data_IF_378693622580
#
_entry.id   IF_378693622580
#
_cell.length_a   1.000
_cell.length_b   1.000
_cell.length_c   1.000
_cell.angle_alpha   90.00
_cell.angle_beta   90.00
_cell.angle_gamma   90.00
#
_symmetry.space_group_name_H-M   'P 1'
#
loop_
_entity.id
_entity.type
_entity.pdbx_description
1 polymer ?
#
# COMPACT_ATOMS: atom_id res chain seq x y z
N UNK A 1 -5.30 -5.75 19.98
CA UNK A 1 -4.78 -4.87 18.28
C UNK A 1 -3.78 -4.01 19.42
N UNK A 2 -2.78 -3.82 18.88
CA UNK A 2 -1.11 -2.90 19.44
C UNK A 2 -0.54 -1.51 19.03
N UNK A 3 -0.28 -0.45 19.03
CA UNK A 3 0.29 0.71 18.22
C UNK A 3 1.38 1.23 19.28
N UNK A 4 2.42 1.36 18.41
CA UNK A 4 3.99 2.01 18.92
C UNK A 4 3.84 3.27 18.20
N UNK A 5 4.61 4.20 18.64
CA UNK A 5 5.41 5.09 18.12
C UNK A 5 6.72 4.73 17.45
N UNK A 6 7.24 4.94 16.10
CA UNK A 6 8.26 4.63 15.72
C UNK A 6 9.25 5.98 15.92
N UNK A 7 9.76 6.97 16.55
CA UNK A 7 10.33 8.10 16.83
C UNK A 7 9.76 8.89 16.23
N UNK A 8 8.25 9.31 16.11
CA UNK A 8 7.43 9.97 15.39
C UNK A 8 8.04 11.77 15.75
N UNK A 9 8.54 12.86 14.82
CA UNK A 9 8.59 13.56 15.12
C UNK A 9 7.84 14.67 15.94
N UNK A 10 6.30 14.29 15.20
CA UNK A 10 5.36 14.86 15.79
C UNK A 10 4.52 14.64 16.33
N UNK A 11 4.70 13.20 17.07
CA UNK A 11 4.16 12.43 18.16
C UNK A 11 2.69 11.84 17.43
N UNK A 12 2.65 10.57 18.16
CA UNK A 12 1.43 9.66 18.30
C UNK A 12 0.63 10.19 19.89
N UNK A 13 -0.45 10.39 19.40
CA UNK A 13 -1.48 10.64 20.52
C UNK A 13 -3.08 9.61 20.78
N UNK A 14 -2.89 9.30 21.83
CA UNK A 14 -3.92 8.45 22.11
C UNK A 14 -4.69 8.67 22.88
N UNK A 15 -6.23 9.02 22.63
CA UNK A 15 -7.18 9.59 23.59
C UNK A 15 -6.60 10.94 24.47
N UNK A 16 -6.48 11.80 23.36
CA UNK A 16 -5.56 13.06 23.87
C UNK A 16 -4.10 12.64 24.40
N UNK A 17 -3.83 11.61 24.74
CA UNK A 17 -2.32 11.48 25.78
C UNK A 17 -1.13 11.14 24.60
N UNK A 18 0.00 12.08 24.57
CA UNK A 18 1.11 11.47 23.88
C UNK A 18 2.08 10.60 24.23
N UNK A 19 2.14 9.19 23.69
CA UNK A 19 2.74 7.79 23.58
C UNK A 19 4.14 8.01 24.22
N UNK A 20 4.75 9.15 23.74
CA UNK A 20 6.13 8.87 24.02
C UNK A 20 6.79 10.86 23.69
N UNK A 21 7.72 11.04 24.03
CA UNK A 21 8.75 12.11 23.85
C UNK A 21 8.78 12.47 22.17
N UNK A 22 9.37 13.34 21.80
CA UNK A 22 9.97 13.76 20.32
C UNK A 22 11.15 12.68 19.96
N UNK A 23 11.16 11.99 18.61
CA UNK A 23 12.46 11.15 18.42
C UNK A 23 12.32 9.81 19.11
N UNK A 24 11.62 9.55 20.05
CA UNK A 24 11.79 8.30 21.10
C UNK A 24 10.76 6.97 20.34
N UNK A 25 11.08 6.04 20.75
CA UNK A 25 10.22 4.60 20.30
C UNK A 25 9.37 4.64 21.40
N UNK A 26 7.96 4.73 21.63
CA UNK A 26 7.24 4.10 22.54
C UNK A 26 7.00 2.85 22.71
N UNK A 27 6.65 2.08 24.06
CA UNK A 27 6.44 0.87 24.02
C UNK A 27 5.24 0.65 23.82
N UNK A 28 4.73 -0.54 23.21
CA UNK A 28 3.46 -1.39 22.63
C UNK A 28 2.36 -0.72 23.49
N UNK A 29 1.59 -0.15 23.21
CA UNK A 29 0.06 0.75 23.32
C UNK A 29 -1.25 -0.92 23.01
N UNK A 30 -2.41 -0.72 23.68
CA UNK A 30 -3.07 -1.65 23.65
C UNK A 30 -4.08 -0.98 22.95
N UNK A 31 -4.59 -1.43 21.70
CA UNK A 31 -5.81 -0.16 21.27
C UNK A 31 -7.31 -0.74 21.83
N UNK A 32 -7.97 -0.48 22.54
CA UNK A 32 -9.72 -0.66 22.74
C UNK A 32 -10.82 -0.29 21.02
N UNK A 33 -11.40 -0.77 21.70
CA UNK A 33 -12.86 -0.19 20.76
C UNK A 33 -12.84 1.48 20.88
N UNK A 34 -13.12 2.17 19.91
CA UNK A 34 -13.66 3.41 19.95
C UNK A 34 -12.66 4.07 20.47
N UNK A 35 -11.20 3.97 20.68
CA UNK A 35 -9.95 4.83 20.74
C UNK A 35 -9.92 5.77 20.15
N UNK A 36 -9.54 6.88 20.20
CA UNK A 36 -9.49 8.32 19.37
C UNK A 36 -7.91 8.24 19.50
N UNK A 37 -7.46 8.32 18.39
CA UNK A 37 -5.98 7.95 17.66
C UNK A 37 -5.74 9.32 16.43
N UNK A 38 -4.34 10.25 17.24
CA UNK A 38 -4.03 11.56 16.61
C UNK A 38 -2.75 11.03 15.76
N UNK A 39 -2.10 11.22 14.89
CA UNK A 39 -0.79 11.35 14.35
C UNK A 39 -0.47 12.81 14.06
N UNK A 40 0.28 13.02 14.58
CA UNK A 40 0.74 14.49 14.54
C UNK A 40 0.04 15.46 15.35
N UNK A 41 0.58 17.10 14.81
CA UNK A 41 -0.16 18.43 15.75
C UNK A 41 -0.22 18.88 13.96
N UNK A 42 -1.20 20.05 14.36
CA UNK A 42 -1.29 21.30 13.24
C UNK A 42 -0.63 21.92 13.15
N UNK A 43 0.64 22.02 11.78
CA UNK A 43 1.02 23.08 11.74
C UNK A 43 0.71 24.01 11.29
N UNK A 44 0.79 25.76 11.96
CA UNK A 44 0.66 26.61 11.23
C UNK A 44 1.92 27.16 10.27
N UNK A 45 1.92 28.17 9.27
CA UNK A 45 3.42 29.00 8.65
C UNK A 45 2.68 30.37 9.56
N UNK A 46 3.83 30.55 9.41
CA UNK A 46 3.93 32.26 10.28
C UNK A 46 2.92 33.12 10.00
N UNK A 47 2.56 33.04 8.97
CA UNK A 47 0.49 33.37 8.47
C UNK A 47 -0.61 33.17 9.30
N UNK A 48 -0.45 32.06 9.80
CA UNK A 48 -1.87 31.63 10.65
C UNK A 48 -2.03 30.18 10.12
N UNK A 49 -2.09 30.29 8.47
CA UNK A 49 -2.54 29.56 7.91
C UNK A 49 -2.03 28.01 8.03
N UNK A 50 -3.27 26.90 8.00
CA UNK A 50 -2.58 25.43 8.11
C UNK A 50 -1.67 24.95 7.05
N UNK A 51 -0.62 24.81 7.29
CA UNK A 51 0.56 24.02 6.57
C UNK A 51 0.35 22.52 6.37
N UNK A 52 0.21 22.13 7.59
CA UNK A 52 0.32 20.43 7.65
C UNK A 52 -0.82 20.33 8.65
N UNK A 53 -2.22 19.35 8.44
CA UNK A 53 -3.39 18.81 9.31
C UNK A 53 -2.86 17.48 10.08
N UNK A 54 -2.78 17.47 11.45
CA UNK A 54 -3.06 16.10 11.66
C UNK A 54 -4.05 14.97 11.71
N UNK A 55 -3.71 13.93 11.41
CA UNK A 55 -4.29 12.93 11.16
C UNK A 55 -5.34 12.34 11.79
N UNK A 56 -6.48 12.35 12.23
CA UNK A 56 -6.93 11.65 13.51
C UNK A 56 -8.09 10.93 12.98
N UNK A 57 -7.99 9.59 13.93
CA UNK A 57 -9.14 8.67 13.40
C UNK A 57 -9.84 8.05 14.72
N UNK A 58 -10.61 7.29 14.34
CA UNK A 58 -11.64 6.75 15.76
C UNK A 58 -11.41 5.08 15.30
N UNK A 59 -11.03 4.45 16.51
CA UNK A 59 -9.98 3.13 16.15
C UNK A 59 -12.11 2.01 16.28
N UNK A 60 -12.14 1.19 15.26
CA UNK A 60 -12.73 0.32 15.49
C UNK A 60 -12.35 -1.02 15.01
N UNK A 61 -12.14 -2.19 15.72
CA UNK A 61 -11.77 -3.49 15.87
C UNK A 61 -12.32 -4.50 15.92
N UNK A 62 -12.72 -4.85 14.46
CA UNK A 62 -13.69 -6.05 14.18
C UNK A 62 -12.91 -7.39 14.60
N UNK A 63 -13.42 -7.95 15.50
CA UNK A 63 -12.84 -9.36 15.75
C UNK A 63 -13.45 -10.40 14.40
N UNK A 64 -12.65 -10.58 13.26
CA UNK A 64 -13.41 -11.79 12.16
C UNK A 64 -13.41 -12.74 13.16
N UNK A 65 -14.95 -13.14 13.56
CA UNK A 65 -15.69 -13.95 13.96
C UNK A 65 -15.10 -15.09 12.79
N UNK A 66 -14.50 -16.14 13.38
CA UNK A 66 -14.01 -17.17 12.52
C UNK A 66 -14.29 -17.15 10.65
N UNK A 67 -13.10 -17.41 10.15
CA UNK A 67 -12.69 -18.10 8.94
C UNK A 67 -14.01 -19.25 8.43
N UNK A 68 -15.02 -18.86 7.70
CA UNK A 68 -15.65 -19.90 7.26
C UNK A 68 -15.00 -21.01 6.45
N UNK A 69 -15.02 -22.14 7.21
CA UNK A 69 -14.38 -23.52 6.90
C UNK A 69 -15.40 -23.61 6.05
N UNK A 70 -15.23 -23.98 4.27
CA UNK A 70 -16.04 -24.91 3.22
C UNK A 70 -16.56 -25.99 4.04
N UNK A 71 -17.69 -25.47 4.20
CA UNK A 71 -18.61 -26.81 4.71
C UNK A 71 -19.68 -26.57 5.80
N UNK A 72 -19.91 -25.97 6.25
CA UNK A 72 -20.98 -25.78 7.71
C UNK A 72 -21.94 -25.22 6.98
N UNK A 73 -22.78 -25.93 6.98
CA UNK A 73 -24.44 -25.44 6.59
C UNK A 73 -24.60 -24.23 7.65
N UNK A 74 -25.28 -23.39 7.82
CA UNK A 74 -26.13 -22.47 8.52
C UNK A 74 -27.18 -23.20 9.30
N UNK A 75 -27.44 -23.44 10.68
CA UNK A 75 -28.04 -24.04 11.64
C UNK A 75 -28.79 -22.79 12.38
N UNK A 76 -29.84 -22.46 12.21
CA UNK A 76 -30.26 -21.09 13.03
C UNK A 76 -30.68 -21.40 14.51
N UNK A 77 -29.93 -21.17 15.16
CA UNK A 77 -31.06 -20.94 16.73
C UNK A 77 -30.74 -19.70 17.13
N UNK A 78 -32.46 -18.82 17.45
CA UNK A 78 -32.14 -17.68 18.61
C UNK A 78 -32.37 -18.21 19.92
N UNK A 79 -31.83 -17.54 20.88
CA UNK A 79 -32.41 -17.87 21.95
C UNK A 79 -33.89 -16.88 22.66
N UNK A 80 -34.29 -18.25 23.59
CA UNK A 80 -36.09 -18.40 23.83
C UNK A 80 -35.90 -17.12 25.08
N UNK A 81 -36.72 -16.15 25.00
CA UNK A 81 -37.31 -15.30 26.87
C UNK A 81 -38.21 -15.39 26.67
N UNK A 82 -39.14 -15.63 27.44
CA UNK A 82 -40.48 -16.03 27.38
C UNK A 82 -41.16 -15.25 29.01
N UNK A 83 -41.61 -14.51 29.22
CA UNK A 83 -42.69 -14.23 30.12
C UNK A 83 -43.17 -12.54 29.88
N UNK A 84 -44.90 -12.65 29.73
CA UNK A 84 -45.79 -13.81 30.55
C UNK A 84 -47.37 -13.28 29.96
N UNK A 85 -48.15 -14.18 29.55
CA UNK A 85 -50.22 -13.84 28.91
C UNK A 85 -50.60 -12.90 29.98
N UNK A 86 -52.19 -12.99 29.76
CA UNK A 86 -53.30 -13.65 28.84
C UNK A 86 -54.01 -12.21 28.12
N UNK A 87 -55.19 -12.47 27.23
CA UNK A 87 -56.16 -13.58 27.13
C UNK A 87 -56.50 -13.18 25.56
N UNK A 88 -56.96 -13.97 24.62
CA UNK A 88 -57.78 -15.06 24.77
C UNK A 88 -58.85 -15.12 23.29
N UNK A 89 -59.07 -16.62 23.80
CA UNK A 89 -60.07 -17.03 22.93
C UNK A 89 -59.99 -17.08 20.86
N UNK A 90 -59.81 -17.99 19.93
CA UNK A 90 -60.92 -18.76 19.26
C UNK A 90 -59.90 -19.05 17.54
N UNK A 91 -60.35 -19.93 17.09
CA UNK A 91 -59.87 -21.42 16.63
C UNK A 91 -59.77 -21.48 15.11
N UNK A 92 -58.86 -22.61 14.47
CA UNK A 92 -59.01 -23.01 13.41
C UNK A 92 -58.26 -22.33 12.13
N UNK A 93 -58.14 -22.67 11.32
CA UNK A 93 -57.65 -24.54 11.07
C UNK A 93 -57.11 -24.39 9.75
N UNK A 94 -55.66 -25.28 9.07
CA UNK A 94 -55.48 -25.28 7.53
C UNK A 94 -53.93 -24.71 7.03
N UNK A 95 -53.36 -25.68 6.29
CA UNK A 95 -51.79 -25.76 5.56
C UNK A 95 -52.15 -25.22 4.29
N UNK A 96 -51.78 -24.47 3.75
CA UNK A 96 -50.77 -25.28 2.11
C UNK A 96 -50.54 -23.74 1.51
N UNK A 97 -49.03 -24.22 1.35
CA UNK A 97 -48.10 -23.19 0.14
C UNK A 97 -49.13 -22.49 -1.04
N UNK A 98 -48.58 -21.58 -1.32
CA UNK A 98 -48.85 -21.17 -3.09
C UNK A 98 -47.38 -19.95 -2.74
N UNK A 99 -46.43 -19.62 -3.24
CA UNK A 99 -45.86 -19.69 -4.76
C UNK A 99 -46.68 -17.70 -4.99
N UNK A 100 -46.17 -17.24 -5.25
CA UNK A 100 -46.13 -15.69 -6.20
C UNK A 100 -47.44 -15.04 -6.52
N UNK A 101 -47.73 -14.33 -5.43
CA UNK A 101 -48.04 -13.01 -6.52
C UNK A 101 -48.34 -11.47 -5.64
N UNK A 102 -47.55 -10.74 -5.54
CA UNK A 102 -47.66 -9.58 -4.38
C UNK A 102 -49.19 -8.13 -4.90
N UNK A 103 -50.33 -8.47 -5.32
CA UNK A 103 -50.77 -7.22 -6.36
C UNK A 103 -52.44 -7.64 -5.55
N UNK A 104 -52.58 -8.59 -5.08
CA UNK A 104 -54.12 -9.00 -5.03
C UNK A 104 -54.39 -8.30 -3.81
N UNK A 105 -54.16 -8.07 -2.35
CA UNK A 105 -54.72 -7.69 -1.29
C UNK A 105 -55.01 -5.56 -1.82
N UNK A 106 -54.12 -5.51 -2.48
CA UNK A 106 -54.19 -3.97 -2.59
C UNK A 106 -56.10 -3.60 -4.03
N UNK A 107 -55.73 -4.58 -4.78
CA UNK A 107 -57.19 -4.61 -5.14
C UNK A 107 -58.13 -4.75 -4.71
N UNK A 108 -58.02 -6.10 -3.85
CA UNK A 108 -59.13 -6.36 -3.03
C UNK A 108 -59.95 -5.56 -2.37
N UNK A 109 -58.88 -4.56 -1.10
CA UNK A 109 -59.34 -3.41 -0.80
C UNK A 109 -59.91 -1.95 -0.88
N UNK A 110 -59.33 -2.15 -2.36
CA UNK A 110 -59.67 -0.99 -3.28
C UNK A 110 -61.28 -1.28 -3.44
N UNK A 111 -61.71 -2.85 -3.74
CA UNK A 111 -63.00 -3.53 -4.46
C UNK A 111 -63.99 -3.06 -2.91
N UNK A 112 -63.47 -3.42 -2.30
CA UNK A 112 -64.22 -3.63 -0.76
C UNK A 112 -64.82 -2.26 -0.22
N UNK A 113 -63.45 -1.31 -0.79
CA UNK A 113 -63.60 0.30 -0.21
C UNK A 113 -64.90 0.74 -1.40
N UNK A 114 -64.78 0.28 -2.88
CA UNK A 114 -66.09 0.87 -3.77
C UNK A 114 -67.29 0.41 -3.46
N UNK A 115 -67.34 -0.92 -2.96
CA UNK A 115 -68.60 -1.53 -2.75
C UNK A 115 -69.18 -1.07 -1.70
N UNK A 116 -68.16 -0.50 -0.58
CA UNK A 116 -69.09 0.22 0.98
C UNK A 116 -69.15 1.42 0.12
N UNK A 117 -68.90 2.03 -0.78
CA UNK A 117 -69.39 2.81 -1.36
C UNK A 117 -70.54 3.55 -2.25
N UNK A 118 -70.31 2.07 -2.87
CA UNK A 118 -72.07 1.77 -3.48
C UNK A 118 -72.80 1.92 -2.68
N UNK A 119 -72.58 1.08 -1.91
CA UNK A 119 -74.04 1.02 -0.68
C UNK A 119 -74.29 1.64 -0.04
N UNK A 120 -73.54 2.91 0.09
CA UNK A 120 -73.42 3.84 0.57
C UNK A 120 -74.27 4.96 -0.12
N UNK A 121 -73.93 4.81 -1.04
CA UNK A 121 -74.60 5.92 -2.53
C UNK A 121 -76.03 5.09 -2.52
N UNK A 122 -76.39 3.96 -2.71
CA UNK A 122 -77.38 4.06 -2.40
C UNK A 122 -78.77 3.80 -1.29
N UNK A 123 -77.92 3.71 -0.51
CA UNK A 123 -78.51 4.16 1.17
C UNK A 123 -79.28 5.86 0.84
N UNK A 124 -77.87 6.27 0.73
CA UNK A 124 -78.94 7.91 0.26
C UNK A 124 -79.27 8.37 -1.01
N UNK A 125 -79.50 7.38 -1.87
CA UNK A 125 -80.76 7.42 -2.98
C UNK A 125 -81.99 7.08 -1.80
N UNK A 126 -82.10 5.88 -1.74
CA UNK A 126 -83.07 5.38 -0.47
C UNK A 126 -83.81 6.77 -0.12
N UNK A 127 -82.72 7.49 1.17
CA UNK A 127 -83.29 8.48 1.12
C UNK A 127 -84.12 9.73 0.97
N UNK A 128 -82.95 9.67 -0.43
CA UNK A 128 -83.91 11.17 -1.33
C UNK A 128 -85.10 10.71 -1.84
N UNK A 129 -85.25 9.41 -1.92
CA UNK A 129 -86.49 8.85 -2.46
C UNK A 129 -87.35 9.07 -1.82
N UNK A 130 -86.92 8.77 0.26
CA UNK A 130 -88.28 9.36 0.85
C UNK A 130 -88.06 10.60 1.59
N UNK A 131 -87.57 11.50 0.92
CA UNK A 131 -87.25 12.67 1.04
C UNK A 131 -88.41 13.34 -0.49
N UNK A 132 -88.09 12.95 -1.33
CA UNK A 132 -89.35 13.07 -2.49
C UNK A 132 -90.88 12.46 -2.24
N UNK A 133 -91.06 11.48 -1.03
CA UNK A 133 -92.29 11.31 -1.36
C UNK A 133 -92.82 11.78 -0.19
N UNK A 134 -91.81 12.53 1.23
CA UNK A 134 -92.47 13.53 2.20
C UNK A 134 -92.57 14.91 1.70
N UNK A 135 -91.82 15.29 0.54
CA UNK A 135 -92.16 16.35 -0.37
C UNK A 135 -93.51 16.09 -1.12
N UNK A 136 -93.97 15.23 -1.45
CA UNK A 136 -95.08 14.64 -2.51
C UNK A 136 -96.55 14.97 -1.29
N UNK A 137 -96.04 14.38 0.05
CA UNK A 137 -97.10 14.63 0.98
C UNK A 137 -97.47 16.04 1.38
N UNK A 138 -96.29 17.14 1.56
CA UNK A 138 -96.09 18.18 1.29
C UNK A 138 -97.10 19.07 0.76
N UNK A 139 -96.47 18.69 -0.56
CA UNK A 139 -97.36 19.22 -1.91
C UNK A 139 -98.93 19.23 -1.62
N UNK A 140 -99.36 17.55 -0.89
CA UNK A 140 -100.97 17.97 -1.10
C UNK A 140 -101.29 18.53 0.35
N UNK A 141 -100.70 18.95 1.23
CA UNK A 141 -100.90 19.45 2.33
C UNK A 141 -101.03 20.76 2.28
N UNK A 142 -100.32 21.68 1.07
CA UNK A 142 -100.33 22.90 0.90
C UNK A 142 -101.43 23.26 0.20
N UNK A 143 -101.86 21.98 -0.52
CA UNK A 143 -103.74 22.65 -1.08
C UNK A 143 -104.92 23.01 -0.42
N UNK A 144 -104.79 23.30 0.79
CA UNK A 144 -106.05 24.08 1.08
C UNK A 144 -105.39 25.57 1.19
N UNK A 145 -106.72 26.11 1.21
CA UNK A 145 -106.94 27.48 0.90
C UNK A 145 -106.67 28.48 2.21
N UNK A 146 -105.67 29.05 2.74
CA UNK A 146 -105.28 29.25 3.71
C UNK A 146 -105.53 31.09 3.56
N UNK A 147 -106.44 31.77 4.32
CA UNK A 147 -107.17 32.85 4.35
C UNK A 147 -105.65 33.53 4.60
N UNK A 148 -106.16 35.25 4.14
CA UNK A 148 -105.32 36.60 4.44
C UNK A 148 -104.98 36.53 6.05
N UNK A 149 -104.09 36.25 6.40
CA UNK A 149 -103.26 37.13 7.52
C UNK A 149 -101.35 36.45 7.98
N UNK A 150 -100.36 36.30 7.38
CA UNK A 150 -98.92 36.46 7.49
C UNK A 150 -98.02 36.97 7.21
N UNK A 151 -98.17 37.80 6.63
CA UNK A 151 -97.12 39.01 5.34
C UNK A 151 -95.86 38.63 6.82
N UNK A 152 -96.09 38.57 8.03
CA UNK A 152 -94.38 39.15 8.80
C UNK A 152 -93.86 37.34 9.06
N UNK A 153 -94.29 36.41 9.22
CA UNK A 153 -93.94 35.06 8.94
C UNK A 153 -93.34 34.64 7.89
N UNK A 154 -93.63 35.20 7.01
CA UNK A 154 -92.86 34.74 5.51
C UNK A 154 -91.58 35.60 5.22
N UNK A 155 -91.79 36.49 5.94
CA UNK A 155 -90.19 37.64 5.43
C UNK A 155 -89.13 36.89 6.95
N UNK A 156 -90.04 36.28 7.95
CA UNK A 156 -88.61 36.26 8.67
C UNK A 156 -88.27 34.46 8.44
N UNK A 157 -89.22 33.43 7.84
CA UNK A 157 -88.35 32.48 6.66
C UNK A 157 -87.71 32.59 5.65
N UNK A 158 -88.13 33.88 4.67
CA UNK A 158 -86.86 34.10 3.97
C UNK A 158 -85.54 34.40 4.49
N UNK A 159 -85.71 35.09 5.41
CA UNK A 159 -84.24 35.57 5.98
C UNK A 159 -83.62 34.37 6.15
N UNK A 160 -84.15 33.85 6.88
CA UNK A 160 -83.32 32.22 7.64
C UNK A 160 -82.73 31.50 6.47
N UNK A 161 -83.41 31.27 5.60
CA UNK A 161 -83.49 30.45 4.20
C UNK A 161 -82.17 31.43 3.51
N UNK A 162 -81.96 32.73 3.39
CA UNK A 162 -80.75 33.47 2.64
C UNK A 162 -79.92 33.22 3.96
N UNK A 163 -79.83 32.93 5.38
CA UNK A 163 -78.54 32.80 6.09
C UNK A 163 -78.18 31.15 6.07
N UNK A 164 -78.61 30.29 6.09
CA UNK A 164 -78.19 29.11 6.04
C UNK A 164 -78.04 29.04 4.63
N UNK A 165 -78.44 29.16 3.68
CA UNK A 165 -77.29 29.59 2.20
C UNK A 165 -76.10 30.26 2.42
N UNK A 166 -75.96 31.08 3.38
CA UNK A 166 -74.78 32.05 3.14
C UNK A 166 -73.97 31.29 3.60
N UNK A 167 -74.18 30.54 5.00
CA UNK A 167 -73.59 29.07 5.53
C UNK A 167 -73.04 28.02 4.92
N UNK A 168 -73.72 27.76 4.19
CA UNK A 168 -73.41 26.42 3.04
C UNK A 168 -72.75 27.07 1.80
N UNK A 169 -72.81 28.31 1.57
CA UNK A 169 -72.05 28.87 0.70
C UNK A 169 -70.47 29.27 1.16
N UNK A 170 -70.16 29.56 2.64
CA UNK A 170 -68.85 29.61 3.28
C UNK A 170 -68.51 28.64 3.55
N UNK A 171 -69.16 27.31 3.79
CA UNK A 171 -68.61 25.93 3.70
C UNK A 171 -68.59 25.33 2.66
N UNK A 172 -69.02 25.73 1.55
CA UNK A 172 -68.38 25.02 0.32
C UNK A 172 -67.10 25.74 -0.34
N UNK A 173 -67.33 27.09 0.20
CA UNK A 173 -65.72 27.94 -0.26
C UNK A 173 -65.05 27.44 0.72
N UNK A 174 -64.79 27.33 1.82
CA UNK A 174 -63.92 26.32 2.92
C UNK A 174 -63.49 24.84 2.23
N UNK A 175 -64.07 24.39 1.80
CA UNK A 175 -63.98 22.52 1.13
C UNK A 175 -63.07 22.82 0.03
N UNK A 176 -63.88 23.91 -0.86
CA UNK A 176 -62.56 23.79 -1.98
C UNK A 176 -61.25 24.94 -1.82
N UNK A 177 -61.05 25.39 -0.61
CA UNK A 177 -59.74 26.27 -0.49
C UNK A 177 -58.70 25.13 -0.06
N UNK A 178 -59.61 24.43 1.08
CA UNK A 178 -58.93 22.86 1.45
C UNK A 178 -58.70 22.10 0.42
N UNK A 179 -59.56 21.65 -0.93
CA UNK A 179 -59.01 20.95 -1.73
C UNK A 179 -58.18 21.41 -2.67
N UNK A 180 -57.38 23.22 -3.15
CA UNK A 180 -57.06 24.02 -3.89
C UNK A 180 -55.36 23.82 -2.56
N UNK A 181 -55.37 23.74 -1.46
CA UNK A 181 -54.50 23.54 -0.93
C UNK A 181 -53.88 22.30 -1.00
N UNK A 182 -54.36 21.31 -1.03
CA UNK A 182 -54.20 19.68 -1.11
C UNK A 182 -53.78 19.33 -2.45
N UNK A 183 -54.26 19.91 -3.27
CA UNK A 183 -54.06 19.94 -4.99
C UNK A 183 -52.66 20.38 -4.77
N UNK A 184 -52.62 21.87 -4.41
CA UNK A 184 -50.99 22.45 -4.74
C UNK A 184 -50.01 21.80 -3.77
N UNK A 185 -50.17 20.86 -2.55
CA UNK A 185 -49.49 20.06 -2.21
C UNK A 185 -49.10 18.84 -2.93
N UNK A 186 -50.27 18.17 -3.28
CA UNK A 186 -49.63 17.41 -3.67
C UNK A 186 -48.70 17.58 -5.29
N UNK A 187 -48.94 18.44 -5.78
CA UNK A 187 -47.94 19.36 -7.58
C UNK A 187 -47.16 19.14 -6.47
N UNK A 188 -46.51 19.85 -5.37
CA UNK A 188 -45.45 19.99 -5.08
C UNK A 188 -44.90 18.94 -4.45
N UNK A 189 -45.15 17.82 -4.29
CA UNK A 189 -44.96 16.16 -4.07
C UNK A 189 -44.23 15.64 -5.86
N UNK A 190 -45.44 15.87 -6.40
CA UNK A 190 -44.68 15.10 -7.92
C UNK A 190 -43.77 16.05 -8.15
N UNK A 191 -43.46 17.16 -8.65
CA UNK A 191 -42.50 18.08 -8.50
C UNK A 191 -41.04 17.39 -7.73
N UNK A 192 -41.22 17.19 -6.74
CA UNK A 192 -40.10 17.01 -5.95
C UNK A 192 -39.68 15.31 -6.41
N UNK A 193 -40.62 14.61 -6.82
CA UNK A 193 -40.57 13.15 -7.06
C UNK A 193 -39.76 13.77 -8.66
N UNK A 194 -39.79 14.05 -9.50
CA UNK A 194 -39.07 14.46 -10.68
C UNK A 194 -38.36 14.70 -10.96
N UNK A 195 -37.87 15.78 -9.85
CA UNK A 195 -36.79 15.99 -9.82
C UNK A 195 -35.73 14.67 -9.24
N UNK A 196 -35.95 13.67 -8.11
CA UNK A 196 -35.34 13.14 -7.42
C UNK A 196 -35.40 11.62 -8.46
N UNK A 197 -36.11 11.37 -9.34
CA UNK A 197 -35.92 10.15 -10.34
C UNK A 197 -34.93 10.17 -10.80
N UNK A 198 -34.27 11.28 -11.57
CA UNK A 198 -32.98 11.11 -12.39
C UNK A 198 -32.11 10.94 -11.44
N UNK A 199 -32.36 11.64 -10.03
CA UNK A 199 -30.38 11.51 -9.29
C UNK A 199 -30.30 10.24 -8.97
N UNK A 200 -31.36 8.92 -8.47
CA UNK A 200 -31.96 8.12 -8.23
C UNK A 200 -31.49 7.29 -9.30
N UNK A 201 -31.35 7.77 -10.60
CA UNK A 201 -31.12 7.00 -11.99
C UNK A 201 -29.39 6.86 -11.44
N UNK A 202 -29.16 7.96 -11.57
CA UNK A 202 -27.50 8.18 -11.62
C UNK A 202 -26.80 7.44 -10.58
N UNK A 203 -27.68 7.53 -9.30
CA UNK A 203 -27.11 6.89 -7.94
C UNK A 203 -26.86 4.93 -8.73
N UNK A 204 -28.22 4.64 -9.03
CA UNK A 204 -28.06 3.71 -9.58
C UNK A 204 -26.47 3.11 -10.81
N UNK A 205 -26.16 3.83 -11.95
CA UNK A 205 -25.49 3.91 -12.69
C UNK A 205 -23.74 4.04 -11.21
N UNK A 206 -24.12 4.94 -10.56
CA UNK A 206 -22.58 4.52 -9.71
C UNK A 206 -22.69 3.55 -9.20
N UNK A 207 -23.60 3.26 -8.24
CA UNK A 207 -23.49 1.95 -7.86
C UNK A 207 -22.89 0.64 -8.70
N UNK A 208 -23.37 0.41 -10.01
CA UNK A 208 -22.83 -0.02 -10.98
C UNK A 208 -21.19 -0.31 -11.53
N UNK A 209 -21.10 1.27 -11.22
CA UNK A 209 -19.48 1.16 -12.10
C UNK A 209 -18.57 1.36 -11.00
N UNK A 210 -18.93 1.13 -9.27
CA UNK A 210 -17.92 0.71 -8.34
C UNK A 210 -18.29 -0.51 -8.34
N UNK A 211 -19.10 -1.21 -8.77
CA UNK A 211 -19.55 -2.65 -8.69
C UNK A 211 -18.20 -3.24 -9.41
N UNK A 212 -18.16 -2.62 -11.08
CA UNK A 212 -17.30 -3.22 -11.64
C UNK A 212 -15.72 -2.60 -11.15
N UNK A 213 -15.41 -1.54 -10.80
CA UNK A 213 -14.56 -1.23 -10.75
C UNK A 213 -13.52 -2.02 -9.30
N UNK A 214 -14.59 -1.74 -8.18
CA UNK A 214 -14.27 -3.26 -7.61
C UNK A 214 -13.60 -4.31 -7.76
N UNK A 215 -14.56 -4.82 -8.54
CA UNK A 215 -14.33 -6.18 -9.19
C UNK A 215 -13.22 -6.51 -9.81
N UNK A 216 -12.78 -5.34 -10.94
CA UNK A 216 -11.87 -5.44 -11.65
C UNK A 216 -9.64 -4.82 -10.42
N UNK A 217 -10.36 -3.76 -9.89
CA UNK A 217 -9.37 -3.97 -8.64
C UNK A 217 -9.23 -5.48 -7.96
N UNK A 218 -9.96 -6.28 -7.99
CA UNK A 218 -9.66 -7.54 -7.07
C UNK A 218 -9.03 -8.43 -8.05
N UNK A 219 -9.24 -8.09 -8.98
CA UNK A 219 -8.57 -9.02 -10.17
C UNK A 219 -7.09 -8.96 -10.18
N UNK A 220 -7.15 -7.27 -10.53
CA UNK A 220 -5.49 -6.86 -10.26
C UNK A 220 -4.86 -7.22 -9.13
N UNK A 221 -5.08 -7.56 -8.06
CA UNK A 221 -4.77 -7.76 -6.43
C UNK A 221 -4.51 -8.99 -6.87
N UNK A 222 -5.43 -10.07 -7.11
CA UNK A 222 -4.84 -11.47 -7.65
C UNK A 222 -4.05 -11.54 -8.70
N UNK A 223 -3.44 -10.62 -9.76
CA UNK A 223 -2.80 -11.08 -10.56
C UNK A 223 -1.45 -10.50 -10.18
N UNK A 224 -1.18 -9.42 -9.05
CA UNK A 224 -0.49 -9.30 -8.36
C UNK A 224 0.20 -9.93 -7.49
N UNK A 225 -1.00 -10.61 -7.15
CA UNK A 225 -0.33 -11.77 -6.19
C UNK A 225 0.15 -12.85 -6.80
N UNK A 226 -0.46 -13.19 -7.71
CA UNK A 226 0.29 -14.46 -8.51
C UNK A 226 1.66 -14.04 -8.80
N UNK A 227 1.90 -12.70 -9.49
CA UNK A 227 3.07 -12.43 -10.30
C UNK A 227 4.03 -12.50 -9.03
N UNK A 228 4.09 -12.21 -7.96
CA UNK A 228 4.79 -12.30 -6.49
C UNK A 228 5.14 -13.54 -6.39
N UNK A 229 4.42 -14.42 -6.51
CA UNK A 229 4.29 -15.72 -6.00
C UNK A 229 5.49 -16.36 -6.61
N UNK A 230 5.23 -15.93 -8.16
CA UNK A 230 6.28 -16.34 -8.98
C UNK A 230 7.86 -16.02 -8.87
N UNK A 231 7.33 -14.62 -8.64
CA UNK A 231 8.99 -13.91 -8.54
C UNK A 231 9.89 -14.82 -6.96
N UNK A 232 8.98 -14.96 -6.15
CA UNK A 232 9.79 -15.68 -5.27
C UNK A 232 10.11 -17.20 -5.14
N UNK A 233 9.35 -17.81 -5.86
CA UNK A 233 9.27 -19.11 -6.49
C UNK A 233 11.01 -19.36 -7.16
N UNK A 234 11.03 -18.04 -7.99
CA UNK A 234 12.44 -18.06 -9.35
C UNK A 234 13.67 -17.17 -8.31
N UNK A 235 13.09 -16.45 -7.28
CA UNK A 235 13.98 -16.25 -5.79
C UNK A 235 14.83 -17.10 -5.19
N UNK A 236 14.01 -18.37 -4.95
CA UNK A 236 14.59 -19.22 -4.33
C UNK A 236 15.21 -20.33 -4.81
N UNK A 237 14.56 -20.30 -6.54
CA UNK A 237 15.47 -21.52 -7.30
C UNK A 237 16.73 -21.20 -7.30
N UNK A 238 16.86 -19.25 -7.68
CA UNK A 238 18.44 -18.96 -7.36
C UNK A 238 19.18 -18.83 -6.04
N UNK A 239 18.55 -18.59 -5.22
CA UNK A 239 19.27 -18.89 -3.56
C UNK A 239 19.52 -20.46 -3.92
N UNK A 240 18.80 -21.60 -4.46
CA UNK A 240 19.00 -22.73 -4.26
C UNK A 240 20.10 -22.95 -5.08
N UNK A 241 20.65 -22.21 -6.22
CA UNK A 241 21.21 -22.87 -7.51
C UNK A 241 22.59 -21.81 -7.00
N UNK A 242 22.69 -20.92 -5.90
CA UNK A 242 24.40 -20.39 -5.78
C UNK A 242 24.50 -20.73 -4.23
N UNK A 243 23.22 -21.33 -3.42
CA UNK A 243 24.31 -22.28 -2.53
C UNK A 243 24.93 -23.91 -2.97
N UNK A 244 23.97 -23.97 -3.97
CA UNK A 244 24.50 -25.58 -4.46
C UNK A 244 25.80 -25.46 -5.28
N UNK A 245 26.25 -24.40 -6.04
CA UNK A 245 27.21 -23.30 -6.24
C UNK A 245 28.45 -23.26 -5.35
N UNK A 246 28.07 -22.46 -4.07
CA UNK A 246 29.19 -22.61 -3.25
C UNK A 246 29.41 -23.82 -2.62
N UNK A 247 28.64 -24.66 -2.18
CA UNK A 247 28.70 -26.09 -1.81
C UNK A 247 29.86 -26.85 -2.48
N UNK A 248 29.56 -26.34 -3.75
CA UNK A 248 30.87 -27.42 -5.24
C UNK A 248 32.11 -27.00 -4.96
N UNK A 249 32.07 -25.17 -4.86
CA UNK A 249 33.22 -24.09 -4.41
C UNK A 249 33.63 -25.22 -3.07
N UNK A 250 33.09 -25.27 -2.15
CA UNK A 250 33.50 -25.13 -1.39
C UNK A 250 34.43 -26.82 -1.10
N UNK A 251 33.66 -28.04 -1.30
CA UNK A 251 33.57 -29.11 -1.75
C UNK A 251 35.44 -29.44 -2.52
N UNK A 252 35.44 -28.94 -3.44
CA UNK A 252 36.16 -28.50 -4.13
C UNK A 252 38.07 -27.84 -3.49
N UNK A 253 37.52 -26.71 -2.91
CA UNK A 253 38.54 -26.47 -2.00
C UNK A 253 39.45 -27.27 -0.92
N UNK A 254 38.15 -27.55 -0.27
CA UNK A 254 38.65 -28.65 1.00
C UNK A 254 39.07 -30.36 0.36
N UNK A 255 39.06 -30.25 -0.79
CA UNK A 255 39.74 -31.07 -1.78
C UNK A 255 41.40 -31.29 -1.67
N UNK A 256 40.90 -30.12 -2.75
CA UNK A 256 42.47 -29.60 -2.68
C UNK A 256 43.24 -29.40 -1.50
N UNK A 257 42.71 -28.99 -0.54
CA UNK A 257 43.41 -28.92 0.49
C UNK A 257 43.85 -30.07 1.55
N UNK A 258 43.20 -30.94 1.20
CA UNK A 258 43.44 -32.38 1.69
C UNK A 258 44.52 -33.12 1.23
N UNK A 259 44.87 -32.95 -0.32
CA UNK A 259 45.67 -33.33 -1.25
C UNK A 259 47.15 -32.73 -1.22
N UNK A 260 46.86 -31.23 -0.93
CA UNK A 260 48.39 -30.88 0.06
C UNK A 260 48.67 -31.12 0.76
N UNK A 261 47.86 -31.25 1.71
CA UNK A 261 48.23 -31.78 3.63
C UNK A 261 48.90 -33.13 3.13
N UNK A 262 48.51 -34.15 2.21
CA UNK A 262 48.11 -35.29 1.98
C UNK A 262 50.40 -35.36 1.40
N UNK A 263 50.40 -34.30 0.95
CA UNK A 263 51.45 -34.39 0.19
C UNK A 263 52.97 -33.73 0.99
N UNK A 264 52.59 -32.54 1.84
CA UNK A 264 53.19 -32.22 2.84
C UNK A 264 53.79 -33.20 3.75
N UNK A 265 52.96 -34.12 4.22
CA UNK A 265 52.60 -34.98 5.15
C UNK A 265 53.84 -36.29 4.44
N UNK A 266 53.70 -36.44 3.25
CA UNK A 266 54.23 -37.60 2.29
C UNK A 266 55.94 -36.59 2.42
N UNK A 267 56.18 -35.63 2.06
CA UNK A 267 57.12 -34.56 2.24
C UNK A 267 58.43 -34.96 3.44
N UNK A 268 57.42 -34.70 4.50
CA UNK A 268 57.62 -35.07 5.66
C UNK A 268 58.31 -36.17 6.03
N UNK A 269 58.05 -37.43 5.71
CA UNK A 269 57.95 -38.66 5.75
C UNK A 269 59.34 -38.90 5.50
N UNK A 270 59.58 -38.44 3.82
CA UNK A 270 61.07 -38.92 3.15
C UNK A 270 61.64 -37.58 3.89
N UNK A 271 61.56 -36.58 4.42
CA UNK A 271 63.07 -35.70 4.57
C UNK A 271 63.51 -36.32 6.18
N UNK A 272 62.33 -37.40 7.13
CA UNK A 272 63.00 -38.00 8.28
C UNK A 272 63.51 -38.97 7.78
N UNK A 273 63.27 -39.48 7.00
CA UNK A 273 63.96 -41.25 6.53
C UNK A 273 65.43 -40.82 5.86
N UNK A 274 65.24 -39.72 4.84
CA UNK A 274 66.82 -38.76 4.36
C UNK A 274 67.66 -38.49 5.53
N UNK A 275 67.01 -38.00 6.72
CA UNK A 275 67.79 -37.67 7.88
C UNK A 275 68.37 -38.73 8.88
N UNK A 276 67.70 -39.68 8.96
CA UNK A 276 67.72 -41.02 9.61
C UNK A 276 69.00 -41.81 8.84
N UNK A 277 68.55 -41.81 7.28
CA UNK A 277 69.69 -42.21 6.42
C UNK A 277 70.80 -41.65 6.82
N UNK A 278 71.22 -40.18 6.96
CA UNK A 278 72.01 -39.33 7.20
C UNK A 278 72.67 -39.76 8.67
N UNK A 279 72.25 -39.25 9.38
CA UNK A 279 73.01 -40.14 11.06
C UNK A 279 73.17 -41.63 11.08
N UNK A 280 72.69 -42.15 10.30
CA UNK A 280 73.39 -43.85 10.07
C UNK A 280 74.64 -43.90 9.58
N UNK A 281 74.69 -43.08 8.29
CA UNK A 281 75.96 -42.83 7.87
C UNK A 281 77.31 -41.97 8.75
N UNK A 282 76.42 -41.59 8.99
CA UNK A 282 77.46 -40.52 9.96
C UNK A 282 77.95 -41.50 11.15
N UNK A 283 77.31 -42.30 11.56
CA UNK A 283 77.72 -43.56 12.37
C UNK A 283 78.74 -44.20 12.27
N UNK A 284 78.26 -44.86 11.06
CA UNK A 284 79.22 -45.40 10.54
C UNK A 284 80.43 -45.16 10.12
N UNK A 285 80.71 -43.67 9.56
CA UNK A 285 82.02 -42.83 9.42
C UNK A 285 82.57 -42.94 10.63
N UNK A 286 81.95 -42.70 11.51
CA UNK A 286 82.62 -42.17 12.57
C UNK A 286 82.75 -43.53 13.71
N UNK A 287 82.56 -44.40 13.35
CA UNK A 287 82.49 -45.79 13.64
C UNK A 287 84.17 -45.92 13.06
N UNK A 288 84.44 -45.98 11.68
CA UNK A 288 85.17 -46.61 10.50
C UNK A 288 86.63 -45.30 11.18
N UNK A 289 86.22 -44.18 11.44
CA UNK A 289 87.10 -43.40 12.20
C UNK A 289 88.05 -43.99 13.55
N UNK A 290 86.79 -44.13 14.32
CA UNK A 290 87.60 -44.48 15.81
C UNK A 290 88.44 -46.09 15.59
N UNK A 291 87.86 -46.91 14.28
CA UNK A 291 88.52 -48.23 14.33
C UNK A 291 90.10 -47.68 13.67
N UNK A 292 90.14 -46.31 13.12
CA UNK A 292 91.14 -45.84 12.64
C UNK A 292 92.31 -45.33 13.15
N UNK A 293 91.69 -44.93 14.56
CA UNK A 293 92.20 -43.11 15.30
C UNK A 293 92.64 -44.52 16.62
N UNK A 294 93.72 -45.72 16.24
CA UNK A 294 94.86 -45.94 16.89
C UNK A 294 96.12 -45.41 16.94
N UNK A 295 95.93 -44.45 17.37
CA UNK A 295 97.42 -43.41 17.13
C UNK A 295 97.37 -41.55 17.73
N UNK A 296 98.55 -41.63 18.54
CA UNK A 296 98.21 -40.38 19.60
C UNK A 296 99.04 -39.58 18.40
N UNK A 297 98.50 -38.36 17.79
CA UNK A 297 98.68 -37.24 16.70
C UNK A 297 97.80 -36.24 17.67
N UNK A 298 98.25 -35.96 19.03
CA UNK A 298 98.36 -34.45 19.87
C UNK A 298 98.78 -33.28 19.45
N UNK A 299 98.38 -32.22 18.71
CA UNK A 299 98.66 -30.65 18.72
C UNK A 299 97.78 -29.74 17.52
N UNK A 300 98.60 -30.16 16.36
CA UNK A 300 98.23 -29.87 15.13
C UNK A 300 96.47 -30.25 14.84
N UNK A 301 95.96 -30.64 14.58
CA UNK A 301 94.46 -31.29 15.05
C UNK A 301 93.65 -30.12 15.35
N UNK A 302 94.39 -30.10 16.92
CA UNK A 302 93.47 -29.05 17.87
C UNK A 302 93.48 -27.57 17.41
N UNK A 303 94.61 -27.33 16.90
CA UNK A 303 94.62 -25.69 16.27
C UNK A 303 93.32 -25.71 15.38
N UNK A 304 93.41 -26.64 14.26
CA UNK A 304 92.41 -26.92 13.05
C UNK A 304 91.23 -27.14 13.29
N UNK A 305 90.69 -27.78 14.92
CA UNK A 305 89.27 -28.23 14.85
C UNK A 305 89.17 -26.27 15.72
N UNK A 306 90.24 -26.03 16.62
CA UNK A 306 89.93 -24.80 16.87
C UNK A 306 89.50 -23.48 15.93
N UNK A 307 90.17 -23.44 15.09
CA UNK A 307 89.73 -22.15 13.80
C UNK A 307 88.60 -22.74 13.43
N UNK A 308 88.37 -24.22 13.34
CA UNK A 308 86.88 -24.71 13.01
C UNK A 308 85.63 -23.94 13.55
N UNK A 309 86.14 -24.34 15.07
CA UNK A 309 85.05 -24.08 16.54
C UNK A 309 84.68 -22.39 16.36
N UNK A 310 85.69 -21.69 15.61
CA UNK A 310 85.99 -20.14 15.71
C UNK A 310 84.66 -19.53 14.45
N UNK A 311 85.16 -20.28 13.22
CA UNK A 311 84.55 -20.03 12.19
C UNK A 311 83.03 -20.57 12.22
N UNK A 312 82.85 -21.35 12.86
CA UNK A 312 81.49 -21.74 13.18
C UNK A 312 80.83 -21.56 14.39
N UNK A 313 81.45 -20.86 14.93
CA UNK A 313 80.90 -19.72 16.26
C UNK A 313 80.58 -18.29 15.82
N UNK A 314 81.16 -18.19 14.27
CA UNK A 314 81.19 -16.64 13.88
C UNK A 314 79.66 -16.73 12.93
N UNK A 315 79.89 -18.19 12.14
CA UNK A 315 78.39 -18.75 11.27
C UNK A 315 77.56 -18.53 12.05
N UNK A 316 77.25 -18.83 13.26
CA UNK A 316 76.18 -19.10 14.14
C UNK A 316 75.56 -18.03 14.54
N UNK A 317 76.64 -16.93 15.15
CA UNK A 317 76.92 -15.53 15.72
C UNK A 317 75.73 -14.97 14.68
N UNK A 318 76.33 -15.33 12.71
CA UNK A 318 76.01 -14.29 11.68
C UNK A 318 74.40 -15.10 11.69
N UNK A 319 73.82 -16.20 11.37
CA UNK A 319 72.79 -16.74 11.08
C UNK A 319 71.74 -15.98 12.48
N UNK A 320 72.29 -16.13 13.76
CA UNK A 320 71.50 -15.64 14.91
C UNK A 320 71.56 -14.19 14.98
N UNK A 321 71.79 -13.27 14.23
CA UNK A 321 71.95 -12.12 14.06
C UNK A 321 70.57 -11.62 12.47
N UNK A 322 70.96 -13.01 11.42
CA UNK A 322 70.14 -12.90 10.26
C UNK A 322 68.54 -13.27 10.73
N UNK A 323 68.38 -14.46 12.10
CA UNK A 323 67.50 -14.79 12.24
C UNK A 323 66.47 -13.49 13.60
N UNK A 324 67.11 -12.67 14.32
CA UNK A 324 66.95 -11.68 14.76
C UNK A 324 66.14 -10.54 13.61
N UNK A 325 66.84 -10.06 12.77
CA UNK A 325 66.77 -9.35 11.68
C UNK A 325 65.43 -9.67 10.93
N UNK A 326 65.65 -11.41 10.23
CA UNK A 326 63.81 -11.60 9.99
C UNK A 326 62.50 -12.10 10.97
N UNK A 327 63.11 -11.99 12.02
CA UNK A 327 61.81 -11.31 13.52
C UNK A 327 61.09 -10.29 13.51
N UNK A 328 62.02 -9.58 13.64
CA UNK A 328 62.08 -8.24 13.43
C UNK A 328 60.91 -7.95 12.07
N UNK A 329 61.65 -7.97 10.88
CA UNK A 329 60.68 -7.75 9.86
C UNK A 329 59.45 -8.04 9.75
N UNK A 330 59.39 -9.74 10.07
CA UNK A 330 58.10 -10.43 10.49
C UNK A 330 57.09 -9.66 11.56
N UNK A 331 57.71 -8.95 12.68
CA UNK A 331 56.63 -7.71 13.04
C UNK A 331 56.62 -6.96 12.74
N UNK A 332 57.24 -6.36 11.92
CA UNK A 332 56.73 -4.79 11.15
C UNK A 332 55.98 -5.41 10.05
N UNK A 333 56.08 -6.44 9.54
CA UNK A 333 54.99 -6.84 8.63
C UNK A 333 54.00 -7.55 9.05
N UNK A 334 53.55 -8.32 9.96
CA UNK A 334 52.63 -8.36 10.80
C UNK A 334 51.69 -7.09 11.37
N UNK A 335 52.55 -6.28 11.77
CA UNK A 335 51.80 -4.56 12.46
C UNK A 335 50.74 -4.42 11.43
N UNK A 336 51.79 -3.86 9.97
CA UNK A 336 51.20 -3.29 8.78
C UNK A 336 49.70 -4.06 8.42
N UNK A 337 50.10 -5.63 8.36
CA UNK A 337 48.64 -6.38 8.62
C UNK A 337 47.81 -6.06 9.20
N UNK A 338 47.90 -5.90 10.11
CA UNK A 338 46.77 -5.51 11.31
C UNK A 338 46.32 -4.27 11.09
N UNK A 339 46.95 -3.00 10.44
CA UNK A 339 46.27 -1.73 10.43
C UNK A 339 45.82 -2.39 9.23
N UNK A 340 46.12 -2.45 8.05
CA UNK A 340 45.51 -2.87 6.87
C UNK A 340 44.00 -3.75 6.87
N UNK A 341 44.19 -4.61 7.98
CA UNK A 341 42.86 -5.37 7.89
C UNK A 341 41.60 -4.35 8.28
N UNK A 342 42.49 -3.11 9.93
CA UNK A 342 41.42 -2.35 10.26
C UNK A 342 41.03 -1.43 9.30
N UNK A 343 41.68 -1.16 7.96
CA UNK A 343 40.99 -0.33 7.39
C UNK A 343 40.07 -1.00 6.33
N UNK A 344 40.25 -2.41 6.22
CA UNK A 344 39.22 -3.37 4.69
C UNK A 344 38.57 -3.15 6.09
N UNK A 345 38.41 -3.22 7.09
CA UNK A 345 36.76 -3.38 8.11
C UNK A 345 36.38 -1.99 7.86
N UNK A 346 36.80 -0.58 8.09
CA UNK A 346 36.48 0.28 7.66
C UNK A 346 35.64 0.44 6.50
N UNK A 347 36.64 0.06 5.69
CA UNK A 347 36.17 0.30 3.99
C UNK A 347 34.47 -0.64 3.80
N UNK A 348 34.42 -1.99 4.44
CA UNK A 348 33.59 -2.82 4.46
C UNK A 348 32.38 -2.12 5.06
N UNK A 349 32.57 -1.20 6.54
CA UNK A 349 31.75 -1.05 6.97
C UNK A 349 30.82 0.14 6.18
N UNK A 350 31.69 1.38 5.90
CA UNK A 350 30.83 2.27 4.42
C UNK A 350 30.58 1.66 3.54
N UNK A 351 30.57 0.38 2.96
CA UNK A 351 30.60 -0.17 2.10
C UNK A 351 28.62 -0.23 2.40
N UNK A 352 28.50 -1.06 3.39
CA UNK A 352 27.60 -1.81 3.98
C UNK A 352 26.24 -0.57 4.48
N UNK A 353 27.19 0.21 4.77
CA UNK A 353 26.43 2.28 4.56
C UNK A 353 26.19 2.07 3.42
N UNK A 354 26.89 2.08 2.22
CA UNK A 354 26.66 2.92 1.17
C UNK A 354 25.43 1.45 -0.08
N UNK A 355 25.77 0.30 0.74
CA UNK A 355 24.69 -0.55 0.47
C UNK A 355 22.88 -1.01 1.02
N UNK A 356 22.74 0.14 1.29
CA UNK A 356 21.29 0.26 1.20
C UNK A 356 20.51 1.28 1.01
N UNK A 357 19.54 1.20 -0.25
CA UNK A 357 18.87 1.73 -0.84
C UNK A 357 17.61 1.37 0.44
N UNK A 358 17.72 2.30 1.50
CA UNK A 358 16.00 2.62 1.73
C UNK A 358 15.06 2.99 0.97
N UNK A 359 13.99 1.75 0.92
CA UNK A 359 12.91 2.21 -0.33
C UNK A 359 12.03 3.28 0.28
N UNK A 360 12.73 4.89 -0.59
CA UNK A 360 11.79 5.50 -0.24
C UNK A 360 11.85 6.99 -0.98
N UNK A 361 12.97 6.86 -1.68
CA UNK A 361 13.04 8.24 -2.59
C UNK A 361 12.79 7.74 -4.20
N UNK A 362 11.91 7.47 -4.82
CA UNK A 362 11.46 6.77 -5.65
C UNK A 362 10.12 7.73 -6.20
N UNK A 363 9.34 8.53 -5.49
CA UNK A 363 8.08 9.14 -5.82
C UNK A 363 8.39 10.08 -6.36
N UNK A 364 9.10 10.88 -6.70
CA UNK A 364 9.32 12.61 -6.92
C UNK A 364 9.65 12.98 -8.41
N UNK A 365 9.57 11.87 -9.78
CA UNK A 365 9.13 12.92 -10.81
C UNK A 365 8.57 11.99 -11.70
N UNK A 366 7.26 12.67 -11.74
CA UNK A 366 7.05 12.91 -13.27
C UNK A 366 6.41 14.58 -13.95
N UNK A 367 6.50 15.02 -15.29
CA UNK A 367 6.77 16.08 -15.56
C UNK A 367 5.39 16.47 -15.83
N UNK A 368 5.29 18.17 -15.62
CA UNK A 368 3.62 18.57 -15.87
C UNK A 368 4.15 19.24 -17.25
N UNK A 369 3.07 18.49 -18.03
CA UNK A 369 3.10 19.49 -19.89
C UNK A 369 2.15 21.01 -19.63
N UNK A 370 2.29 21.96 -20.26
CA UNK A 370 2.21 23.02 -20.27
C UNK A 370 0.55 23.47 -21.07
N UNK A 371 -0.49 23.84 -20.64
CA UNK A 371 -1.64 24.12 -21.51
C UNK A 371 -1.91 25.88 -20.75
N UNK A 372 -2.13 27.09 -21.83
CA UNK A 372 -2.98 27.80 -22.05
C UNK A 372 -2.57 29.31 -21.89
N UNK A 373 -1.85 29.57 -23.03
CA UNK A 373 -1.94 31.22 -23.27
C UNK A 373 -3.48 31.84 -22.94
N UNK A 374 -3.51 32.94 -21.98
CA UNK A 374 -4.39 33.57 -22.17
C UNK A 374 -3.94 35.30 -21.95
N UNK A 375 -3.60 35.97 -22.81
CA UNK A 375 -3.93 37.36 -24.07
C UNK A 375 -4.66 38.67 -22.59
N UNK A 376 -3.66 39.75 -22.68
CA UNK A 376 -3.64 41.12 -22.55
C UNK A 376 -3.85 42.10 -21.19
N UNK A 377 -3.69 42.90 -21.29
CA UNK A 377 -2.82 43.89 -21.45
C UNK A 377 -2.62 44.72 -20.68
N UNK A 378 -1.34 46.06 -20.51
CA UNK A 378 -1.37 47.28 -20.15
C UNK A 378 -0.99 47.97 -19.05
N UNK A 379 0.36 48.18 -18.96
CA UNK A 379 1.33 49.67 -18.61
C UNK A 379 1.39 50.31 -17.71
N UNK A 380 1.86 51.30 -17.18
CA UNK A 380 3.40 51.73 -16.56
C UNK A 380 3.19 52.74 -15.70
N UNK A 381 4.38 52.75 -14.79
CA UNK A 381 5.12 53.89 -14.47
C UNK A 381 4.35 54.36 -12.66
N UNK A 382 5.24 53.99 -11.22
CA UNK A 382 6.25 55.21 -10.76
C UNK A 382 6.87 55.04 -10.10
N UNK A 383 7.95 55.72 -9.71
CA UNK A 383 9.04 56.32 -9.19
C UNK A 383 8.09 56.42 -7.85
N UNK A 384 8.98 56.64 -6.59
CA UNK A 384 10.24 57.33 -5.91
C UNK A 384 11.13 56.48 -4.87
N UNK A 385 11.71 56.48 -4.60
CA UNK A 385 13.02 56.93 -3.33
C UNK A 385 12.41 57.04 -1.83
N UNK A 386 13.25 56.43 -0.98
CA UNK A 386 13.96 57.33 0.26
C UNK A 386 14.57 56.76 0.93
N UNK A 387 16.03 56.88 0.93
CA UNK A 387 16.89 57.11 1.29
C UNK A 387 17.18 57.57 2.95
N UNK A 388 17.82 56.79 3.66
CA UNK A 388 18.71 57.49 5.25
C UNK A 388 19.50 55.89 5.51
N UNK A 389 20.74 56.07 5.27
CA UNK A 389 22.22 56.76 5.69
C UNK A 389 22.33 56.32 7.23
N UNK A 390 23.09 55.54 7.38
CA UNK A 390 24.68 55.46 8.39
C UNK A 390 24.93 53.92 8.71
N UNK A 391 26.18 53.78 9.20
CA UNK A 391 27.56 54.69 8.77
C UNK A 391 28.69 53.47 9.26
N UNK A 392 29.82 53.68 8.07
CA UNK A 392 31.17 53.30 8.71
C UNK A 392 31.78 52.25 9.74
N UNK A 393 32.84 52.02 9.25
CA UNK A 393 34.30 51.46 8.15
C UNK A 393 35.08 50.65 8.57
N UNK A 394 35.74 50.13 7.63
CA UNK A 394 37.06 49.81 7.10
C UNK A 394 37.73 49.03 8.14
N UNK A 395 39.12 48.16 7.56
CA UNK A 395 39.64 48.58 6.63
C UNK A 395 40.79 46.87 6.61
N UNK A 396 41.31 47.16 5.47
CA UNK A 396 42.51 45.98 5.29
C UNK A 396 43.02 44.42 5.72
N UNK A 397 43.69 43.60 5.27
CA UNK A 397 44.98 43.77 4.12
C UNK A 397 45.17 42.52 3.48
N UNK A 398 45.82 42.18 2.30
CA UNK A 398 46.40 41.11 1.68
C UNK A 398 48.01 41.54 1.94
N UNK A 399 48.60 41.35 1.52
CA UNK A 399 49.19 40.01 0.68
C UNK A 399 50.02 39.14 0.35
N UNK A 400 50.24 37.91 -0.23
CA UNK A 400 51.39 37.83 -0.58
C UNK A 400 51.62 35.65 -1.04
N UNK A 401 51.75 35.13 -2.20
CA UNK A 401 52.71 35.06 -3.41
C UNK A 401 53.46 33.74 -3.15
N UNK A 402 53.57 32.69 -3.73
CA UNK A 402 54.80 31.82 -4.43
C UNK A 402 53.45 30.57 -4.76
N UNK A 403 53.64 29.99 -5.95
CA UNK A 403 54.32 29.64 -7.41
C UNK A 403 55.19 28.48 -7.06
N UNK A 404 54.53 27.61 -7.52
CA UNK A 404 55.34 26.26 -8.78
C UNK A 404 54.00 25.06 -9.12
N UNK A 405 53.85 25.34 -10.38
CA UNK A 405 54.28 24.65 -11.35
C UNK A 405 54.05 23.17 -11.20
N UNK A 406 53.71 21.74 -12.02
CA UNK A 406 53.74 21.74 -13.31
C UNK A 406 51.94 20.60 -13.62
N UNK A 407 51.59 20.91 -14.23
CA UNK A 407 51.46 20.10 -15.99
C UNK A 407 50.35 18.95 -15.45
N UNK A 408 49.48 19.11 -15.93
CA UNK A 408 48.27 17.97 -17.38
C UNK A 408 47.78 16.77 -17.22
N UNK A 409 46.91 16.38 -17.11
CA UNK A 409 45.85 16.05 -18.30
C UNK A 409 44.85 16.10 -18.44
N UNK A 410 44.25 16.63 -19.10
CA UNK A 410 42.84 16.46 -19.51
C UNK A 410 42.31 15.45 -19.58
N UNK A 411 40.89 15.10 -19.52
CA UNK A 411 39.96 14.61 -20.27
C UNK A 411 38.15 15.20 -19.18
N UNK A 412 37.57 16.16 -19.93
CA UNK A 412 36.65 16.41 -19.85
C UNK A 412 35.25 15.54 -20.56
N UNK A 413 35.00 14.68 -20.05
CA UNK A 413 33.36 13.92 -20.72
C UNK A 413 32.23 14.55 -20.09
N UNK A 414 31.97 15.23 -20.91
CA UNK A 414 30.20 15.74 -20.72
C UNK A 414 29.73 14.44 -21.21
N UNK A 415 28.83 13.96 -20.67
CA UNK A 415 27.96 12.90 -21.34
C UNK A 415 26.49 14.03 -21.93
N UNK A 416 26.20 13.77 -22.91
CA UNK A 416 24.94 14.32 -23.80
C UNK A 416 24.12 13.31 -24.16
N UNK A 417 22.98 13.27 -23.52
CA UNK A 417 21.63 12.29 -24.07
C UNK A 417 20.81 13.31 -25.29
N UNK A 418 21.34 12.26 -26.10
CA UNK A 418 20.46 12.71 -27.50
C UNK A 418 20.61 11.84 -28.42
N UNK A 419 19.14 11.55 -29.13
CA UNK A 419 18.87 10.78 -30.29
C UNK A 419 18.55 9.38 -30.36
N UNK A 420 17.36 8.92 -30.07
CA UNK A 420 16.79 8.04 -30.99
C UNK A 420 15.70 8.62 -31.19
N UNK A 421 14.95 8.99 -32.31
CA UNK A 421 13.53 9.21 -32.51
C UNK A 421 13.14 8.37 -34.16
N UNK A 422 12.33 7.62 -33.87
CA UNK A 422 11.76 6.58 -34.55
C UNK A 422 10.22 7.07 -35.10
N UNK A 423 9.89 6.92 -36.01
CA UNK A 423 8.64 7.92 -37.16
C UNK A 423 7.34 7.47 -36.74
N UNK A 424 6.60 8.40 -36.98
CA UNK A 424 4.76 8.44 -37.17
C UNK A 424 4.45 8.22 -38.54
N UNK A 425 3.86 6.73 -38.94
CA UNK A 425 2.72 6.14 -39.98
C UNK A 425 1.91 6.74 -39.61
N UNK A 426 1.39 8.25 -40.40
CA UNK A 426 -0.22 7.94 -40.79
C UNK A 426 -0.22 7.44 -42.00
N UNK A 427 -1.17 6.70 -42.29
CA UNK A 427 -2.08 6.38 -43.79
C UNK A 427 -3.51 6.39 -43.48
N UNK A 428 -4.53 7.15 -44.17
CA UNK A 428 -5.43 7.22 -44.15
C UNK A 428 -6.32 6.47 -44.59
N UNK A 429 -7.65 5.55 -44.07
CA UNK A 429 -9.17 5.27 -44.84
C UNK A 429 -9.48 4.23 -46.10
N UNK A 430 -9.84 3.65 -45.69
CA UNK A 430 -11.48 3.29 -46.45
C UNK A 430 -12.36 2.49 -45.87
N UNK A 431 -13.32 2.57 -45.91
CA UNK A 431 -14.58 1.97 -45.26
C UNK A 431 -15.01 0.48 -46.25
N UNK A 432 -15.70 -0.15 -46.10
CA UNK A 432 -16.27 -1.04 -46.63
C UNK A 432 -16.63 -2.22 -45.87
N UNK A 433 -18.77 -2.16 -45.90
CA UNK A 433 -19.08 -3.83 -45.12
C UNK A 433 -18.44 -5.19 -44.98
N UNK A 434 -19.03 -5.91 -43.63
CA UNK A 434 -18.90 -7.26 -43.55
C UNK A 434 -19.32 -8.73 -44.69
N UNK A 435 -19.91 -9.85 -44.31
CA UNK A 435 -19.32 -10.31 -43.32
C UNK A 435 -18.45 -11.92 -43.66
N UNK A 436 -18.50 -13.06 -42.87
CA UNK A 436 -18.25 -14.27 -42.65
C UNK A 436 -16.99 -14.74 -43.07
N UNK A 437 -16.05 -16.12 -42.49
CA UNK A 437 -15.94 -17.27 -42.46
C UNK A 437 -14.91 -17.36 -41.26
N UNK A 438 -14.83 -18.63 -41.01
CA UNK A 438 -13.95 -19.24 -40.18
C UNK A 438 -12.76 -19.45 -40.80
N UNK A 439 -11.33 -19.51 -40.17
CA UNK A 439 -10.09 -20.14 -40.42
C UNK A 439 -9.15 -20.32 -39.19
N UNK A 440 -9.32 -21.23 -38.74
CA UNK A 440 -8.60 -21.87 -37.88
C UNK A 440 -7.09 -22.31 -37.91
N UNK A 441 -6.29 -21.17 -37.93
CA UNK A 441 -5.14 -22.35 -37.98
C UNK A 441 -3.87 -21.11 -37.53
N UNK A 442 -3.17 -21.57 -36.42
CA UNK A 442 -2.18 -20.70 -35.72
C UNK A 442 -1.29 -21.33 -35.23
N UNK A 443 -0.39 -22.23 -35.34
CA UNK A 443 1.31 -21.50 -35.74
C UNK A 443 2.45 -21.09 -34.26
N UNK A 444 3.08 -22.17 -34.34
CA UNK A 444 4.38 -22.80 -33.62
C UNK A 444 5.18 -21.64 -33.84
N UNK A 445 5.40 -20.74 -32.87
CA UNK A 445 6.63 -19.79 -33.07
C UNK A 445 7.85 -20.63 -31.71
N UNK A 446 8.45 -21.03 -32.61
CA UNK A 446 9.89 -21.73 -31.84
C UNK A 446 10.84 -20.32 -31.32
N UNK A 447 10.79 -19.89 -30.39
CA UNK A 447 11.74 -18.86 -29.81
C UNK A 447 13.16 -19.40 -29.92
N UNK A 448 13.96 -18.83 -30.31
CA UNK A 448 15.46 -19.33 -30.72
C UNK A 448 16.04 -19.06 -29.34
N UNK A 449 17.14 -20.08 -28.31
CA UNK A 449 18.03 -19.87 -27.45
C UNK A 449 18.91 -19.78 -28.23
N UNK A 450 19.47 -18.02 -27.76
CA UNK A 450 21.21 -18.22 -28.57
C UNK A 450 22.09 -18.86 -27.55
N UNK A 451 22.96 -19.73 -27.74
CA UNK A 451 23.82 -20.50 -27.48
C UNK A 451 25.29 -19.63 -27.20
N UNK A 452 25.63 -18.84 -26.42
CA UNK A 452 27.20 -18.01 -26.26
C UNK A 452 28.15 -19.20 -26.25
N UNK A 453 28.57 -19.86 -27.17
CA UNK A 453 30.07 -20.73 -27.22
C UNK A 453 31.54 -19.69 -26.83
N UNK A 454 32.19 -19.70 -26.02
CA UNK A 454 33.28 -19.07 -25.54
C UNK A 454 34.61 -19.88 -26.15
N UNK A 455 35.19 -19.44 -27.38
CA UNK A 455 35.92 -20.01 -27.97
C UNK A 455 37.45 -19.37 -27.67
N UNK A 456 38.32 -21.12 -26.73
CA UNK A 456 39.37 -20.86 -25.93
C UNK A 456 40.59 -20.60 -27.06
N UNK A 457 41.14 -20.32 -27.58
CA UNK A 457 41.94 -20.20 -28.36
C UNK A 457 43.94 -20.90 -27.37
N UNK A 458 43.86 -21.97 -27.50
CA UNK A 458 45.23 -22.38 -27.02
C UNK A 458 46.48 -22.38 -27.79
N UNK A 459 47.24 -22.06 -27.14
CA UNK A 459 48.69 -22.24 -27.96
C UNK A 459 49.44 -23.02 -27.21
N UNK A 460 49.46 -23.77 -28.20
CA UNK A 460 50.75 -25.10 -28.31
C UNK A 460 52.12 -24.69 -28.84
N UNK A 461 53.17 -24.38 -28.06
CA UNK A 461 54.57 -25.03 -28.94
C UNK A 461 54.62 -25.89 -27.47
#
# INVERSE_FOLDING_TARGET
>A
VFIRDLKSSNGTFLNGKRLCPENVESEPFILNQNDHLEFGIDILDENGSLLHEKVACKVYISRMSSYPTPGGSPQESPTKLHSGSPTGSGPSSIRSNSVSAGQSTNIDLIISRLQNELTRSQETNADLGSLKQGLGELERTITVPVKEDEQSQVAEYQRLLEENNKIHAMEIAKLNRQLEETQSGLNAYVQKIQFLEPLVAEDEILKRDIAQSTAELSKVKLERDLAKDSLNELINEHQQTMNAFQKEQEAMMAALEANHKEALERMAREAALAQEIMIQKHQEDLAKALQSAAAPETESTLTSLKEKVDTLQETVENQTKLIQDLNTEKRTLSQALSETKAEVIKVEKKLEEVTLPTQEDLSSLTPASPSSTSFICKNPECRDKVAITKSVSRTSTAPGTSSRESKDLTTKLEFSWAQFVFPNSRKNSLQLNQPSTMLVSGGFMLVGIGAYAFWHKGSFR
#
